data_IF_994227654271
#
_entry.id   IF_994227654271
#
_cell.length_a   1.000
_cell.length_b   1.000
_cell.length_c   1.000
_cell.angle_alpha   90.00
_cell.angle_beta   90.00
_cell.angle_gamma   90.00
#
_symmetry.space_group_name_H-M   'P 1'
#
loop_
_entity.id
_entity.type
_entity.pdbx_description
1 polymer ?
#
# COMPACT_ATOMS: atom_id res chain seq x y z
N UNK A 1 -16.96 -2.57 -35.30
CA UNK A 1 -18.40 -1.41 -34.93
C UNK A 1 -19.37 -2.06 -34.51
N UNK A 2 -20.15 -1.50 -33.32
CA UNK A 2 -21.47 -2.22 -33.37
C UNK A 2 -21.56 -2.61 -31.57
N UNK A 3 -20.70 -1.95 -30.44
CA UNK A 3 -21.70 -1.63 -29.53
C UNK A 3 -23.53 -1.68 -29.37
N UNK A 4 -23.85 -2.08 -27.75
CA UNK A 4 -24.88 -1.97 -27.75
C UNK A 4 -26.36 -2.86 -27.28
N UNK A 5 -26.69 -2.76 -26.19
CA UNK A 5 -27.27 -2.53 -25.02
C UNK A 5 -28.07 -2.86 -24.39
N UNK A 6 -28.38 -3.63 -22.86
CA UNK A 6 -29.41 -4.00 -21.84
C UNK A 6 -30.51 -4.82 -22.29
N UNK A 7 -31.68 -5.66 -22.11
CA UNK A 7 -32.11 -5.08 -20.59
C UNK A 7 -32.58 -6.26 -19.53
N UNK A 8 -31.95 -6.12 -18.41
CA UNK A 8 -33.42 -5.04 -17.00
C UNK A 8 -34.21 -5.63 -17.46
N UNK A 9 -34.97 -6.38 -16.05
CA UNK A 9 -36.33 -5.90 -15.71
C UNK A 9 -37.26 -6.11 -16.32
N UNK A 10 -37.83 -7.82 -16.33
CA UNK A 10 -39.38 -8.38 -16.48
C UNK A 10 -39.95 -9.03 -15.13
N UNK A 11 -40.22 -8.24 -14.08
CA UNK A 11 -41.45 -8.39 -13.59
C UNK A 11 -41.48 -10.06 -13.44
N UNK A 12 -41.37 -10.46 -12.09
CA UNK A 12 -42.01 -11.21 -11.27
C UNK A 12 -43.36 -11.02 -10.34
N UNK A 13 -44.09 -10.28 -10.47
CA UNK A 13 -44.33 -10.20 -9.11
C UNK A 13 -46.09 -10.97 -9.51
N UNK A 14 -46.08 -11.77 -8.87
CA UNK A 14 -46.94 -12.63 -8.31
C UNK A 14 -47.18 -14.34 -7.09
N UNK A 15 -48.17 -13.95 -6.84
CA UNK A 15 -48.12 -15.22 -5.73
C UNK A 15 -47.49 -15.47 -4.17
N UNK A 16 -48.17 -14.83 -3.35
CA UNK A 16 -49.55 -14.98 -2.66
C UNK A 16 -49.50 -14.47 -1.57
N UNK A 17 -50.54 -14.06 -0.85
CA UNK A 17 -50.77 -13.44 0.33
C UNK A 17 -51.39 -14.48 1.17
N UNK A 18 -51.27 -15.31 1.61
CA UNK A 18 -52.14 -16.15 2.64
C UNK A 18 -51.17 -16.69 4.01
N UNK A 19 -52.52 -16.16 5.02
CA UNK A 19 -51.62 -16.69 6.52
C UNK A 19 -50.79 -15.69 6.96
N UNK A 20 -51.71 -14.98 7.82
CA UNK A 20 -51.15 -13.89 9.04
C UNK A 20 -51.08 -15.12 9.99
N UNK A 21 -49.47 -14.61 11.19
CA UNK A 21 -49.72 -14.71 12.80
C UNK A 21 -49.46 -16.13 13.09
N UNK A 22 -48.30 -16.00 13.50
CA UNK A 22 -48.20 -16.14 15.33
C UNK A 22 -46.52 -15.77 15.11
N UNK A 23 -46.42 -14.69 16.09
CA UNK A 23 -44.88 -14.57 16.67
C UNK A 23 -43.85 -15.07 17.46
N UNK A 24 -42.66 -16.03 16.29
CA UNK A 24 -41.67 -16.44 17.11
C UNK A 24 -40.45 -15.57 16.78
N UNK A 25 -39.71 -15.48 17.85
CA UNK A 25 -38.04 -15.12 17.76
C UNK A 25 -37.28 -14.76 16.68
N UNK A 26 -36.99 -13.89 15.59
CA UNK A 26 -36.41 -14.03 15.16
C UNK A 26 -34.62 -13.96 15.35
N UNK A 27 -34.20 -15.12 15.22
CA UNK A 27 -32.81 -15.43 15.65
C UNK A 27 -32.08 -14.48 14.69
N UNK A 28 -31.02 -13.72 15.05
CA UNK A 28 -30.63 -13.17 13.58
C UNK A 28 -29.38 -14.18 13.56
N UNK A 29 -29.21 -14.30 12.26
CA UNK A 29 -27.82 -15.40 11.55
C UNK A 29 -26.85 -14.79 11.69
N UNK A 30 -26.24 -14.77 12.77
CA UNK A 30 -24.56 -13.65 12.82
C UNK A 30 -24.37 -14.02 11.50
N UNK A 31 -24.24 -12.62 10.53
CA UNK A 31 -23.69 -12.64 9.18
C UNK A 31 -22.09 -12.85 9.87
N UNK A 32 -21.33 -13.57 9.09
CA UNK A 32 -19.79 -13.60 9.55
C UNK A 32 -19.07 -12.40 9.56
N UNK A 33 -18.62 -11.92 10.69
CA UNK A 33 -17.94 -10.34 10.39
C UNK A 33 -16.65 -10.73 9.29
N UNK A 34 -16.93 -10.45 7.90
CA UNK A 34 -15.79 -10.33 6.93
C UNK A 34 -14.18 -9.76 7.82
N UNK A 35 -13.82 -10.83 8.31
CA UNK A 35 -12.53 -9.97 8.85
C UNK A 35 -11.62 -9.08 7.74
N UNK A 36 -10.96 -8.38 8.21
CA UNK A 36 -10.44 -6.96 7.17
C UNK A 36 -8.88 -7.80 6.49
N UNK A 37 -9.44 -8.20 5.74
CA UNK A 37 -7.74 -8.38 4.29
C UNK A 37 -7.20 -6.77 4.53
N UNK A 38 -6.25 -7.37 5.41
CA UNK A 38 -5.05 -6.25 5.40
C UNK A 38 -3.95 -6.79 4.03
N UNK A 39 -4.39 -5.97 2.96
CA UNK A 39 -3.31 -6.59 1.84
C UNK A 39 -2.00 -6.02 2.09
N UNK A 40 -1.08 -6.62 1.49
CA UNK A 40 0.29 -6.36 1.28
C UNK A 40 0.77 -4.59 1.21
N UNK A 41 1.08 -4.67 2.30
CA UNK A 41 1.58 -3.21 2.33
C UNK A 41 2.85 -3.07 0.77
N UNK A 42 2.30 -2.84 -0.14
CA UNK A 42 3.62 -2.25 -1.30
C UNK A 42 4.60 -1.66 -0.81
N UNK A 43 5.85 -2.48 -0.56
CA UNK A 43 7.43 -1.59 -0.33
C UNK A 43 7.66 -0.92 -1.64
N UNK A 44 8.00 0.84 -1.76
CA UNK A 44 8.42 1.51 -0.68
C UNK A 44 6.99 2.25 -0.42
N UNK A 45 6.42 3.16 0.54
CA UNK A 45 5.09 3.91 0.93
C UNK A 45 5.67 4.59 1.25
N UNK A 46 6.85 5.16 1.54
CA UNK A 46 7.63 6.67 1.71
C UNK A 46 8.74 6.90 0.83
N UNK A 47 9.70 7.82 1.08
CA UNK A 47 10.55 8.50 0.33
C UNK A 47 11.65 7.22 0.92
N UNK A 48 13.06 7.06 0.03
CA UNK A 48 14.15 6.66 0.64
C UNK A 48 14.88 7.42 0.74
N UNK A 49 15.88 6.99 1.67
CA UNK A 49 16.93 7.72 1.82
C UNK A 49 17.78 7.19 1.89
N UNK A 50 19.39 7.31 1.17
CA UNK A 50 20.37 6.97 1.43
C UNK A 50 21.22 7.87 2.08
N UNK A 51 21.68 6.80 3.25
CA UNK A 51 22.82 7.40 4.04
C UNK A 51 24.18 7.51 3.63
N UNK A 52 25.25 8.26 3.27
CA UNK A 52 26.22 7.88 2.81
C UNK A 52 27.57 8.86 3.86
N UNK A 53 28.48 7.76 4.20
CA UNK A 53 29.52 7.88 6.21
C UNK A 53 30.72 8.45 5.05
N UNK A 54 30.74 9.31 3.84
CA UNK A 54 31.74 9.97 4.02
C UNK A 54 31.11 11.68 3.44
N UNK A 55 32.38 12.19 2.95
CA UNK A 55 31.61 13.70 2.49
C UNK A 55 31.23 13.70 1.48
N UNK A 56 30.29 14.68 1.02
CA UNK A 56 29.81 14.81 -0.31
C UNK A 56 30.85 14.76 -1.33
N UNK A 57 30.36 14.45 -2.43
CA UNK A 57 31.29 14.13 -3.95
C UNK A 57 32.56 13.18 -4.14
N UNK A 58 32.80 12.91 -2.70
CA UNK A 58 33.46 11.55 -3.03
C UNK A 58 32.82 10.34 -3.50
N UNK A 59 34.09 9.16 -4.10
CA UNK A 59 33.55 7.99 -4.98
C UNK A 59 32.22 7.44 -3.98
N UNK A 60 32.12 7.50 -2.80
CA UNK A 60 30.52 6.93 -2.16
C UNK A 60 29.66 7.64 -2.45
N UNK A 61 29.38 8.87 -2.82
CA UNK A 61 28.32 9.79 -3.02
C UNK A 61 28.38 9.60 -4.23
N UNK A 62 29.28 9.68 -5.80
CA UNK A 62 28.91 9.23 -7.10
C UNK A 62 28.48 8.10 -7.28
N UNK A 63 28.60 6.69 -6.65
CA UNK A 63 28.26 5.30 -6.43
C UNK A 63 26.80 5.35 -6.19
N UNK A 64 26.39 6.36 -5.07
CA UNK A 64 24.76 6.28 -4.24
C UNK A 64 23.92 7.54 -4.93
N UNK A 65 24.78 8.39 -6.38
CA UNK A 65 23.74 9.13 -7.19
C UNK A 65 23.40 8.29 -8.35
N UNK A 66 24.57 7.21 -8.56
CA UNK A 66 24.02 6.14 -9.56
C UNK A 66 23.40 5.64 -9.66
N UNK A 67 23.50 5.24 -8.15
CA UNK A 67 22.23 3.96 -7.34
C UNK A 67 20.74 4.28 -7.30
N UNK A 68 21.15 5.68 -6.56
CA UNK A 68 19.41 6.21 -6.67
C UNK A 68 18.82 6.84 -7.65
N UNK A 69 19.57 7.37 -9.24
CA UNK A 69 19.11 7.09 -10.21
C UNK A 69 18.46 6.40 -10.83
N UNK A 70 18.95 4.75 -10.43
CA UNK A 70 18.04 3.60 -10.94
C UNK A 70 17.07 3.36 -10.06
N UNK A 71 17.57 3.43 -9.17
CA UNK A 71 16.24 3.02 -8.06
C UNK A 71 15.03 3.55 -7.64
N UNK A 72 15.07 5.17 -8.11
CA UNK A 72 13.76 5.99 -8.40
C UNK A 72 12.76 5.18 -9.24
N UNK A 73 13.23 5.38 -10.48
CA UNK A 73 12.03 4.60 -11.57
C UNK A 73 11.87 3.34 -11.28
N UNK A 74 12.49 2.34 -10.51
CA UNK A 74 12.02 0.93 -10.37
C UNK A 74 11.28 0.90 -9.46
N UNK A 75 11.13 1.33 -8.07
CA UNK A 75 10.57 1.34 -7.27
C UNK A 75 9.22 2.53 -6.59
N UNK A 76 9.33 3.85 -8.17
CA UNK A 76 8.31 4.50 -8.26
C UNK A 76 8.22 5.95 -6.75
N UNK A 77 9.40 5.91 -6.30
CA UNK A 77 9.75 6.54 -5.59
C UNK A 77 10.72 7.57 -5.22
N UNK A 78 10.59 8.46 -4.65
CA UNK A 78 12.04 9.35 -4.73
C UNK A 78 13.31 8.92 -3.77
N UNK A 79 14.65 9.15 -4.31
CA UNK A 79 15.28 8.24 -3.45
C UNK A 79 16.65 9.48 -3.26
N UNK A 80 16.24 9.92 -1.75
CA UNK A 80 17.49 11.11 -1.31
C UNK A 80 18.22 10.91 -0.89
N UNK A 81 19.96 11.47 -1.24
CA UNK A 81 21.47 11.33 -0.68
C UNK A 81 21.61 12.30 0.88
N UNK A 82 21.88 11.57 1.68
CA UNK A 82 22.15 12.53 3.08
C UNK A 82 23.99 11.88 3.37
N UNK A 83 24.31 12.59 3.40
CA UNK A 83 25.64 12.78 3.54
C UNK A 83 26.51 12.84 5.01
N UNK A 84 26.58 12.30 5.79
CA UNK A 84 27.15 11.80 6.99
C UNK A 84 28.72 11.50 7.31
N UNK A 85 29.61 12.35 7.03
CA UNK A 85 30.73 12.41 7.01
C UNK A 85 31.12 12.64 8.82
N UNK A 86 32.13 11.66 9.27
CA UNK A 86 32.85 11.78 10.40
C UNK A 86 32.56 10.19 11.05
N UNK A 87 33.58 10.80 12.33
CA UNK A 87 34.18 9.31 13.68
C UNK A 87 34.05 7.63 12.41
N UNK A 88 34.90 8.16 10.95
CA UNK A 88 34.76 6.60 10.36
C UNK A 88 33.76 6.03 9.99
N UNK A 89 32.17 6.81 9.56
CA UNK A 89 31.07 5.86 9.40
C UNK A 89 30.49 5.59 10.50
N UNK A 90 31.00 6.14 11.61
CA UNK A 90 30.02 5.80 12.94
C UNK A 90 28.59 6.43 12.79
N UNK A 91 28.65 7.68 12.91
CA UNK A 91 27.74 8.99 12.60
C UNK A 91 27.15 8.03 12.00
N UNK A 92 26.52 8.01 10.81
CA UNK A 92 25.95 7.41 9.89
C UNK A 92 25.38 6.19 9.91
N UNK A 93 26.30 5.62 10.65
CA UNK A 93 25.74 3.87 11.32
C UNK A 93 25.03 4.05 12.13
N UNK A 94 25.25 4.99 13.13
CA UNK A 94 24.40 5.03 14.73
C UNK A 94 23.00 6.45 14.01
N UNK A 95 23.18 6.93 13.10
CA UNK A 95 22.20 7.72 12.49
C UNK A 95 20.88 6.77 11.65
N UNK A 96 21.27 5.86 11.17
CA UNK A 96 20.59 4.68 10.05
C UNK A 96 20.04 3.79 11.27
N UNK A 97 20.59 3.57 12.85
CA UNK A 97 20.37 2.74 13.50
C UNK A 97 19.35 2.99 14.38
N UNK A 98 18.88 4.36 14.41
CA UNK A 98 17.79 4.66 15.09
C UNK A 98 16.53 5.32 14.49
N UNK A 99 17.26 5.08 12.94
CA UNK A 99 15.75 5.28 12.03
C UNK A 99 14.45 4.71 11.37
#
# INVERSE_FOLDING_TARGET
MKTLLAPVALVATAALTALTAISALAVPIAAPAAAPTVAPIAYPTRTITIVVPTAAGGGNDAMARTIAQKLGPLLGQTVIIDNRAGANGAIASEFVARA
#
